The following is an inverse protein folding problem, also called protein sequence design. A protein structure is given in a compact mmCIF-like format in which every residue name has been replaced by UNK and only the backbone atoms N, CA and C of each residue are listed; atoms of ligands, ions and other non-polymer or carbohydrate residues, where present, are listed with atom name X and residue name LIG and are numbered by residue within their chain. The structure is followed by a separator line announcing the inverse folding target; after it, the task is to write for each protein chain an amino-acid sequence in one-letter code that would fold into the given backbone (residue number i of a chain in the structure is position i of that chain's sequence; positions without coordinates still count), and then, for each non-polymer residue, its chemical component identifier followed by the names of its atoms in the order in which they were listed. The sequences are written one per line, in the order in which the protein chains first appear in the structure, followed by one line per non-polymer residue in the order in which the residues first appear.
data_IF_882634105386
#
_entry.id   IF_882634105386
#
_cell.length_a   1.000
_cell.length_b   1.000
_cell.length_c   1.000
_cell.angle_alpha   90.00
_cell.angle_beta   90.00
_cell.angle_gamma   90.00
#
_symmetry.space_group_name_H-M   'P 1'
#
loop_
_entity.id
_entity.type
_entity.pdbx_description
1 polymer ?
#
# COMPACT_ATOMS: atom_id res chain seq x y z
N UNK A 1 -11.03 -7.23 14.89
CA UNK A 1 -11.63 -6.60 13.78
C UNK A 1 -12.42 -5.52 13.48
N UNK A 2 -13.43 -5.30 14.91
CA UNK A 2 -14.21 -4.35 14.25
C UNK A 2 -13.86 -2.28 14.41
N UNK A 3 -12.22 -2.71 14.60
CA UNK A 3 -11.54 -1.00 14.58
C UNK A 3 -11.47 -1.40 13.09
N UNK A 4 -10.88 -2.02 12.33
CA UNK A 4 -10.40 -1.48 11.06
C UNK A 4 -11.04 -1.60 10.36
N UNK A 5 -12.63 -2.44 10.19
CA UNK A 5 -13.90 -1.68 9.29
C UNK A 5 -14.48 -0.20 9.60
N UNK A 6 -14.06 -0.15 10.74
CA UNK A 6 -14.23 1.40 11.01
C UNK A 6 -13.65 2.53 10.90
N UNK A 7 -12.45 2.27 10.97
CA UNK A 7 -11.32 2.63 10.96
C UNK A 7 -11.12 2.95 9.31
N UNK A 8 -11.46 2.04 8.60
CA UNK A 8 -11.58 2.08 6.80
C UNK A 8 -12.94 2.98 6.15
N UNK A 9 -14.23 2.80 7.10
CA UNK A 9 -14.98 3.39 7.06
C UNK A 9 -14.76 4.98 7.54
N UNK A 10 -14.43 6.02 8.46
CA UNK A 10 -13.70 6.85 8.42
C UNK A 10 -13.32 7.56 7.23
N UNK A 11 -12.10 6.60 6.69
CA UNK A 11 -12.02 7.09 5.62
C UNK A 11 -12.31 6.96 4.50
N UNK A 12 -13.69 7.02 4.21
CA UNK A 12 -15.05 6.71 3.23
C UNK A 12 -14.49 5.18 2.07
N UNK A 13 -14.06 4.03 3.06
CA UNK A 13 -13.83 3.31 2.33
C UNK A 13 -14.68 2.21 2.92
N UNK A 14 -15.72 1.21 2.07
CA UNK A 14 -16.81 0.77 2.33
C UNK A 14 -15.83 -0.96 2.28
N UNK A 15 -15.27 -1.24 3.38
CA UNK A 15 -14.94 -2.61 3.22
C UNK A 15 -16.05 -3.88 3.61
N UNK A 16 -15.86 -4.77 3.12
CA UNK A 16 -16.40 -6.22 3.55
C UNK A 16 -15.74 -6.76 4.32
N UNK A 17 -16.44 -8.05 4.98
CA UNK A 17 -15.73 -8.47 6.39
C UNK A 17 -14.53 -9.18 6.03
N UNK A 18 -14.49 -9.81 4.95
CA UNK A 18 -13.35 -10.78 4.33
C UNK A 18 -11.98 -9.35 4.25
N UNK A 19 -12.31 -8.39 3.30
CA UNK A 19 -11.06 -7.04 3.32
C UNK A 19 -10.74 -6.98 4.46
N UNK A 20 -11.79 -6.60 5.54
CA UNK A 20 -11.30 -6.53 6.65
C UNK A 20 -10.66 -7.75 7.73
N UNK A 21 -10.85 -8.61 7.33
CA UNK A 21 -10.09 -9.52 7.83
C UNK A 21 -8.93 -9.59 7.29
N UNK A 22 -8.78 -9.41 6.13
CA UNK A 22 -7.17 -10.07 5.50
C UNK A 22 -6.13 -8.78 6.10
N UNK A 23 -7.11 -7.45 5.97
CA UNK A 23 -6.33 -6.47 6.59
C UNK A 23 -5.65 -6.39 8.13
N UNK A 24 -6.98 -6.85 8.72
CA UNK A 24 -6.98 -6.86 10.25
C UNK A 24 -5.24 -8.33 10.51
N UNK A 25 -5.49 -9.31 9.66
CA UNK A 25 -4.38 -10.25 9.75
C UNK A 25 -3.23 -10.17 9.17
N UNK A 26 -2.95 -8.99 8.26
CA UNK A 26 -1.86 -8.55 7.66
C UNK A 26 -1.49 -7.67 8.48
N UNK A 27 -1.73 -7.07 9.75
CA UNK A 27 -1.15 -6.23 10.48
C UNK A 27 -0.86 -7.15 11.91
N UNK A 28 -1.39 -7.74 12.32
CA UNK A 28 -0.88 -8.33 13.18
C UNK A 28 0.03 -9.45 12.89
N UNK A 29 -0.09 -9.91 12.23
CA UNK A 29 1.19 -10.88 11.49
C UNK A 29 2.64 -10.26 10.92
N UNK A 30 2.26 -8.94 10.80
CA UNK A 30 3.46 -8.16 9.79
C UNK A 30 3.72 -8.81 8.54
N UNK A 31 2.64 -9.68 7.88
CA UNK A 31 2.80 -10.44 6.41
C UNK A 31 2.61 -9.28 5.62
N UNK A 32 2.87 -9.27 4.40
CA UNK A 32 2.51 -8.49 3.21
C UNK A 32 1.30 -8.78 3.09
N UNK A 33 0.02 -8.13 2.00
CA UNK A 33 -0.86 -8.53 1.45
C UNK A 33 -0.51 -8.07 0.17
N UNK A 34 -1.20 -9.00 -0.77
CA UNK A 34 -1.43 -9.35 -2.40
C UNK A 34 -3.12 -8.39 -2.76
N UNK A 35 -3.48 -7.49 -3.16
CA UNK A 35 -4.80 -7.35 -3.64
C UNK A 35 -5.02 -7.50 -5.20
N UNK A 36 -5.45 -8.34 -5.93
CA UNK A 36 -6.19 -8.50 -6.81
C UNK A 36 -7.12 -8.35 -7.04
N UNK A 37 -8.19 -8.17 -8.44
CA UNK A 37 -9.21 -7.75 -8.86
C UNK A 37 -9.05 -7.02 -10.36
N UNK A 38 -10.83 -6.89 -10.53
CA UNK A 38 -10.62 -6.11 -11.96
C UNK A 38 -10.40 -4.39 -11.43
N UNK A 39 -9.59 -3.55 -12.96
CA UNK A 39 -9.80 -2.26 -12.87
C UNK A 39 -10.43 -1.26 -12.26
N UNK A 40 -10.90 -0.56 -11.37
CA UNK A 40 -12.10 0.62 -10.97
C UNK A 40 -11.96 -0.54 -9.66
N UNK A 41 -12.06 -1.45 -8.66
CA UNK A 41 -12.65 -2.37 -7.36
C UNK A 41 -11.82 -1.11 -6.33
N UNK A 42 -11.70 -0.33 -6.28
CA UNK A 42 -10.88 0.33 -5.32
C UNK A 42 -9.61 -0.17 -4.59
N UNK A 43 -8.84 -1.14 -5.43
CA UNK A 43 -7.80 -1.50 -4.78
C UNK A 43 -6.47 -0.83 -4.16
N UNK A 44 -6.12 0.41 -5.40
CA UNK A 44 -4.99 1.55 -4.93
C UNK A 44 -6.19 2.70 -3.70
N UNK A 45 -7.37 2.47 -3.55
CA UNK A 45 -8.21 3.36 -2.77
C UNK A 45 -7.78 2.54 -1.09
N UNK A 46 -7.71 0.72 -1.20
CA UNK A 46 -8.00 0.51 0.41
C UNK A 46 -6.33 0.84 0.98
N UNK A 47 -5.04 0.89 -0.11
CA UNK A 47 -4.39 1.08 0.57
C UNK A 47 -3.86 2.83 1.14
N UNK A 48 -4.69 3.39 0.41
CA UNK A 48 -4.96 4.58 1.16
C UNK A 48 -5.78 4.93 2.14
N UNK A 49 -6.60 4.43 2.25
CA UNK A 49 -7.72 4.51 3.33
C UNK A 49 -6.69 3.72 4.51
N UNK A 50 -6.09 2.66 4.54
CA UNK A 50 -5.55 1.59 5.28
C UNK A 50 -4.27 2.87 6.38
N UNK A 51 -3.97 3.20 4.88
CA UNK A 51 -2.60 4.50 5.24
C UNK A 51 -2.84 5.52 6.42
N UNK A 52 -3.92 5.71 6.06
CA UNK A 52 -4.74 6.92 6.31
C UNK A 52 -5.53 6.65 7.92
N UNK A 53 -5.97 5.72 7.46
CA UNK A 53 -6.62 4.86 9.07
C UNK A 53 -5.54 4.55 10.42
N UNK A 54 -4.67 4.12 9.91
CA UNK A 54 -3.26 3.38 11.03
C UNK A 54 -2.52 4.64 10.99
N UNK A 55 -2.53 5.60 10.57
CA UNK A 55 -1.63 7.21 11.03
C UNK A 55 0.02 6.41 10.36
N UNK A 56 -0.31 5.76 9.54
CA UNK A 56 0.85 5.45 8.82
C UNK A 56 1.17 6.06 7.49
N UNK A 57 2.81 5.95 7.40
CA UNK A 57 2.81 6.96 5.86
C UNK A 57 2.81 5.83 4.13
N UNK A 58 2.19 6.29 3.55
CA UNK A 58 2.04 5.68 2.31
C UNK A 58 3.34 6.01 1.49
N UNK A 59 4.08 5.14 1.15
CA UNK A 59 5.16 5.43 0.07
C UNK A 59 4.49 4.59 -1.38
N UNK A 60 4.62 4.94 -2.35
CA UNK A 60 3.54 4.35 -3.67
C UNK A 60 4.74 4.29 -4.83
N UNK A 61 5.56 3.17 -4.83
CA UNK A 61 5.79 2.35 -6.43
C UNK A 61 4.92 2.41 -7.41
N UNK A 62 4.94 2.75 -8.56
CA UNK A 62 4.50 2.22 -9.21
C UNK A 62 4.91 1.45 -10.50
N UNK A 63 4.78 0.40 -10.57
CA UNK A 63 5.92 -0.80 -11.14
C UNK A 63 5.29 -0.03 -13.16
N UNK A 64 6.01 -0.43 -13.59
CA UNK A 64 6.08 0.01 -15.21
C UNK A 64 7.12 -0.63 -15.71
N UNK A 65 7.20 -0.68 -17.38
CA UNK A 65 8.21 -1.69 -17.91
C UNK A 65 9.24 -0.82 -18.20
N UNK A 66 10.29 -1.16 -17.81
CA UNK A 66 11.83 -0.74 -17.29
C UNK A 66 12.47 0.08 -16.39
N UNK A 67 11.37 -0.28 -14.86
CA UNK A 67 11.33 0.13 -13.78
C UNK A 67 12.62 -1.00 -13.36
N UNK A 68 13.61 -0.72 -13.47
CA UNK A 68 14.80 -1.35 -12.57
C UNK A 68 15.06 -1.03 -11.32
N UNK A 69 16.55 -2.00 -10.73
CA UNK A 69 16.88 -1.60 -9.40
C UNK A 69 17.19 -0.03 -9.12
N UNK A 70 18.00 0.27 -9.68
CA UNK A 70 18.65 1.64 -9.58
C UNK A 70 17.84 3.00 -10.19
N UNK A 71 16.85 2.51 -10.84
CA UNK A 71 15.56 4.21 -10.68
C UNK A 71 14.87 3.50 -9.38
N UNK A 72 14.53 2.09 -8.57
CA UNK A 72 13.77 2.33 -7.95
C UNK A 72 14.33 2.31 -5.95
N UNK A 73 15.69 1.83 -6.33
CA UNK A 73 16.59 2.43 -5.07
C UNK A 73 17.50 3.89 -5.11
N UNK A 74 17.43 4.34 -5.75
CA UNK A 74 18.13 5.90 -5.98
C UNK A 74 19.66 5.24 -5.87
N UNK A 75 20.09 4.87 -6.97
CA UNK A 75 21.31 4.31 -7.21
C UNK A 75 22.22 5.73 -7.22
N UNK A 76 22.65 6.29 -6.18
CA UNK A 76 23.46 7.63 -6.03
C UNK A 76 25.02 7.20 -7.33
N UNK A 77 25.03 7.95 -8.66
CA UNK A 77 26.30 7.42 -9.24
C UNK A 77 27.12 8.00 -8.58
N UNK A 78 28.79 7.79 -7.70
CA UNK A 78 29.18 8.64 -7.30
C UNK A 78 30.59 8.61 -8.19
N UNK A 79 30.33 7.94 -9.37
CA UNK A 79 31.53 8.09 -10.56
C UNK A 79 31.42 9.57 -11.54
N UNK A 80 30.05 9.90 -10.82
CA UNK A 80 30.50 11.80 -12.04
C UNK A 80 30.53 12.93 -11.21
N UNK A 81 31.04 12.63 -9.95
CA UNK A 81 30.89 14.02 -8.84
C UNK A 81 32.74 14.25 -8.68
N UNK A 82 33.72 13.72 -9.51
CA UNK A 82 34.79 13.74 -9.81
C UNK A 82 35.77 14.92 -10.72
N UNK A 83 34.64 16.02 -11.49
CA UNK A 83 35.25 16.76 -12.49
C UNK A 83 34.65 18.04 -11.89
#
# INVERSE_FOLDING_TARGET
MEDVKVGLAKQNYIATDEISTVVFLMEKLGKPALVEGPAGVGKTELAKAWAKASGKRLIRLQCYEGLDESKALYEWEYAKQML
#
